data_IF_962183259560
#
_entry.id   IF_962183259560
#
_cell.length_a   1.000
_cell.length_b   1.000
_cell.length_c   1.000
_cell.angle_alpha   90.00
_cell.angle_beta   90.00
_cell.angle_gamma   90.00
#
_symmetry.space_group_name_H-M   'P 1'
#
loop_
_entity.id
_entity.type
_entity.pdbx_description
1 polymer ?
#
# COMPACT_ATOMS: atom_id res chain seq x y z
N UNK A 1 26.72 -13.98 -6.15
CA UNK A 1 26.03 -13.94 -4.51
C UNK A 1 24.50 -13.33 -5.38
N UNK A 2 23.55 -13.93 -5.28
CA UNK A 2 22.61 -13.29 -5.29
C UNK A 2 22.45 -11.93 -4.38
N UNK A 3 22.34 -10.75 -5.09
CA UNK A 3 22.26 -9.99 -4.02
C UNK A 3 20.59 -9.77 -3.20
N UNK A 4 21.02 -10.01 -2.39
CA UNK A 4 19.22 -9.80 -0.92
C UNK A 4 19.05 -8.98 -1.01
N UNK A 5 17.70 -8.30 -2.06
CA UNK A 5 17.25 -7.42 -2.29
C UNK A 5 15.64 -7.20 -1.19
N UNK A 6 16.09 -5.73 -0.15
CA UNK A 6 14.54 -5.72 1.01
C UNK A 6 13.25 -5.68 0.07
N UNK A 7 12.33 -6.16 0.72
CA UNK A 7 10.76 -5.84 -0.03
C UNK A 7 10.71 -4.19 0.74
N UNK A 8 9.30 -4.06 -0.29
CA UNK A 8 9.17 -2.69 0.12
C UNK A 8 7.56 -2.78 0.26
N UNK A 9 7.14 -1.68 1.44
CA UNK A 9 5.58 -1.60 1.61
C UNK A 9 5.60 0.22 1.16
N UNK A 10 4.82 0.37 0.66
CA UNK A 10 4.43 1.99 0.53
C UNK A 10 2.93 1.90 -0.21
N UNK A 11 2.33 3.54 -0.45
CA UNK A 11 0.84 3.77 -0.85
C UNK A 11 1.53 3.17 -1.90
N UNK A 12 -0.46 3.20 -3.37
CA UNK A 12 -0.05 3.27 -4.56
C UNK A 12 0.26 4.47 -4.71
N UNK A 13 0.85 5.92 -4.64
CA UNK A 13 0.69 6.62 -5.00
C UNK A 13 1.99 6.99 -6.26
N UNK A 14 1.54 7.30 -7.74
CA UNK A 14 2.11 7.35 -8.70
C UNK A 14 3.67 7.70 -8.41
N UNK A 15 3.81 8.66 -7.72
CA UNK A 15 5.60 8.93 -7.16
C UNK A 15 6.09 8.16 -6.71
N UNK A 16 5.17 7.50 -5.60
CA UNK A 16 6.28 6.49 -4.79
C UNK A 16 6.14 4.98 -5.38
N UNK A 17 5.10 4.51 -6.28
CA UNK A 17 5.61 3.58 -7.22
C UNK A 17 6.58 3.90 -8.24
N UNK A 18 7.05 5.14 -8.61
CA UNK A 18 8.14 5.40 -9.81
C UNK A 18 9.46 5.44 -8.75
N UNK A 19 9.59 5.73 -7.64
CA UNK A 19 10.48 6.11 -6.79
C UNK A 19 11.31 4.59 -6.25
N UNK A 20 10.56 3.53 -6.27
CA UNK A 20 10.27 2.24 -5.38
C UNK A 20 10.46 1.24 -6.40
N UNK A 21 10.27 1.36 -7.94
CA UNK A 21 10.49 0.63 -9.29
C UNK A 21 11.72 0.52 -9.46
N UNK A 22 12.83 1.39 -9.43
CA UNK A 22 14.10 1.79 -9.77
C UNK A 22 15.19 0.49 -9.60
N UNK A 23 14.88 -0.66 -9.34
CA UNK A 23 15.79 -1.75 -8.64
C UNK A 23 16.40 -2.08 -7.75
N UNK A 24 16.46 -0.97 -6.78
CA UNK A 24 17.18 -0.96 -5.74
C UNK A 24 16.17 -1.34 -4.64
N UNK A 25 14.51 -2.05 -4.57
CA UNK A 25 14.32 -2.79 -3.60
C UNK A 25 13.60 -4.18 -4.28
N UNK A 26 13.39 -5.38 -3.77
CA UNK A 26 12.81 -6.11 -4.03
C UNK A 26 11.16 -6.38 -4.28
N UNK A 27 10.40 -7.38 -3.69
CA UNK A 27 9.11 -7.00 -4.18
C UNK A 27 8.39 -5.74 -3.61
N UNK A 28 7.77 -5.21 -4.15
CA UNK A 28 6.55 -4.22 -3.74
C UNK A 28 5.76 -4.60 -3.25
N UNK A 29 5.20 -4.29 -2.12
CA UNK A 29 4.05 -4.38 -1.17
C UNK A 29 2.90 -2.88 -1.27
N UNK A 30 1.38 -3.54 -1.44
CA UNK A 30 1.22 -1.79 -1.12
C UNK A 30 0.38 -2.02 -0.06
N UNK A 31 0.68 -0.76 0.90
CA UNK A 31 0.47 -0.74 2.37
C UNK A 31 -1.14 -1.29 2.80
N UNK A 32 -1.42 -1.77 4.19
CA UNK A 32 -2.94 -2.14 3.97
C UNK A 32 -4.04 -1.24 4.36
N UNK A 33 -3.25 0.24 5.34
CA UNK A 33 -3.91 1.40 5.52
C UNK A 33 -4.74 1.90 4.26
N UNK A 34 -3.85 1.90 3.18
CA UNK A 34 -4.18 3.01 1.69
C UNK A 34 -4.87 1.76 1.06
N UNK A 35 -5.40 0.29 1.29
CA UNK A 35 -6.36 -0.23 0.15
C UNK A 35 -7.32 -0.57 1.26
N UNK A 36 -7.11 -0.62 2.49
CA UNK A 36 -8.41 -0.44 3.62
C UNK A 36 -8.99 0.77 3.23
N UNK A 37 -8.37 1.87 3.00
CA UNK A 37 -9.45 3.22 2.62
C UNK A 37 -10.04 3.17 1.39
N UNK A 38 -9.05 2.88 0.53
CA UNK A 38 -9.68 2.59 -0.73
C UNK A 38 -10.79 1.73 -1.07
N UNK A 39 -10.79 0.36 -0.38
CA UNK A 39 -12.21 -0.46 -0.16
C UNK A 39 -13.10 0.77 0.65
N UNK A 40 -13.17 0.94 1.68
CA UNK A 40 -14.23 2.15 2.14
C UNK A 40 -14.26 3.03 1.40
N UNK A 41 -13.55 3.76 0.52
CA UNK A 41 -14.11 4.62 -0.56
C UNK A 41 -14.88 4.46 -1.52
N UNK A 42 -15.13 3.25 -2.02
CA UNK A 42 -15.14 2.64 -2.80
C UNK A 42 -16.45 1.62 -2.77
N UNK A 43 -17.12 1.84 -1.45
CA UNK A 43 -18.10 1.02 -1.02
C UNK A 43 -17.73 -0.07 -1.35
N UNK A 44 -16.68 -0.77 -0.96
CA UNK A 44 -16.12 -2.27 -1.11
C UNK A 44 -16.60 -3.07 0.40
N UNK A 45 -16.48 -2.14 1.57
CA UNK A 45 -16.83 -2.33 2.56
C UNK A 45 -17.69 -1.78 3.44
N UNK A 46 -18.86 -2.15 3.97
CA UNK A 46 -19.50 -1.66 5.14
C UNK A 46 -18.65 -1.69 6.16
N UNK A 47 -18.17 0.11 6.38
CA UNK A 47 -17.14 0.48 7.30
C UNK A 47 -18.36 1.27 8.35
N UNK A 48 -18.68 0.71 9.32
CA UNK A 48 -19.48 1.41 10.28
C UNK A 48 -18.75 2.10 11.19
N UNK A 49 -18.34 3.35 11.26
CA UNK A 49 -17.48 4.35 12.28
C UNK A 49 -18.29 3.69 13.84
N UNK A 50 -17.38 3.72 14.41
CA UNK A 50 -17.51 3.06 16.03
C UNK A 50 -18.54 4.52 16.91
N UNK A 51 -19.82 4.14 16.97
CA UNK A 51 -20.84 5.35 17.64
C UNK A 51 -20.43 6.72 17.85
N UNK A 52 -20.64 7.34 16.69
CA UNK A 52 -20.60 8.84 17.34
C UNK A 52 -21.43 9.51 18.07
N UNK A 53 -21.00 9.53 19.13
CA UNK A 53 -21.48 9.96 21.02
C UNK A 53 -22.22 11.00 20.85
#
# INVERSE_FOLDING_TARGET
MPKQRAGITTDCGRDMVAATSNGLFGPRYACIAHVWNNAVKNGLCLWSPPNST
#
